data_IF_229684172870
#
_entry.id   IF_229684172870
#
_cell.length_a   1.000
_cell.length_b   1.000
_cell.length_c   1.000
_cell.angle_alpha   90.00
_cell.angle_beta   90.00
_cell.angle_gamma   90.00
#
_symmetry.space_group_name_H-M   'P 1'
#
loop_
_entity.id
_entity.type
_entity.pdbx_description
1 polymer ?
#
# COMPACT_ATOMS: atom_id res chain seq x y z
N UNK A 1 -20.00 -10.24 -4.09
CA UNK A 1 -18.90 -9.24 -4.72
C UNK A 1 -17.53 -9.62 -5.01
N UNK A 2 -17.56 -9.54 -6.57
CA UNK A 2 -16.12 -9.58 -6.78
C UNK A 2 -15.13 -9.25 -6.06
N UNK A 3 -13.79 -9.79 -5.77
CA UNK A 3 -12.95 -9.69 -5.44
C UNK A 3 -11.74 -8.78 -6.23
N UNK A 4 -10.96 -8.04 -5.40
CA UNK A 4 -10.02 -7.74 -6.02
C UNK A 4 -8.51 -8.18 -6.22
N UNK A 5 -7.95 -7.99 -7.50
CA UNK A 5 -6.79 -8.75 -7.32
C UNK A 5 -5.79 -8.25 -6.17
N UNK A 6 -4.49 -8.47 -5.69
CA UNK A 6 -4.02 -8.08 -4.77
C UNK A 6 -3.64 -6.57 -4.68
N UNK A 7 -2.71 -6.66 -5.93
CA UNK A 7 -2.68 -5.12 -6.52
C UNK A 7 -3.08 -4.11 -6.28
N UNK A 8 -4.24 -4.56 -6.95
CA UNK A 8 -5.25 -3.24 -6.75
C UNK A 8 -5.64 -2.56 -5.42
N UNK A 9 -5.63 -4.24 -4.46
CA UNK A 9 -6.11 -3.64 -2.99
C UNK A 9 -4.79 -3.04 -2.75
N UNK A 10 -3.97 -3.47 -2.60
CA UNK A 10 -2.39 -2.56 -1.93
C UNK A 10 -2.60 -1.29 -3.01
N UNK A 11 -3.08 -1.09 -3.74
CA UNK A 11 -2.60 0.28 -4.53
C UNK A 11 -3.57 1.09 -3.97
N UNK A 12 -5.00 0.98 -3.37
CA UNK A 12 -5.92 2.04 -2.91
C UNK A 12 -5.45 1.87 -1.17
N UNK A 13 -5.10 0.42 -0.67
CA UNK A 13 -4.27 0.95 0.55
C UNK A 13 -3.53 2.22 0.91
N UNK A 14 -2.37 2.15 -0.24
CA UNK A 14 -1.08 3.16 -0.28
C UNK A 14 -2.00 4.14 -0.61
N UNK A 15 -2.66 4.41 -1.66
CA UNK A 15 -2.79 5.92 -1.85
C UNK A 15 -3.93 6.50 -0.67
N UNK A 16 -4.37 6.11 -0.06
CA UNK A 16 -5.65 6.26 1.17
C UNK A 16 -4.56 6.87 2.20
N UNK A 17 -3.57 5.87 2.34
CA UNK A 17 -2.50 6.38 3.86
C UNK A 17 -1.93 7.43 3.52
N UNK A 18 -1.36 7.61 2.13
CA UNK A 18 -0.90 8.83 2.16
C UNK A 18 -1.63 9.88 2.13
N UNK A 19 -2.26 9.63 1.56
CA UNK A 19 -3.81 10.52 1.76
C UNK A 19 -3.95 11.30 2.50
N UNK A 20 -4.28 10.40 3.56
CA UNK A 20 -4.61 10.24 5.02
C UNK A 20 -3.62 11.68 6.15
N UNK A 21 -1.92 10.99 5.75
CA UNK A 21 -1.00 11.83 6.61
C UNK A 21 -0.94 13.30 6.11
N UNK A 22 -1.74 13.68 4.77
CA UNK A 22 -0.86 14.98 4.48
C UNK A 22 0.96 15.21 3.87
N UNK A 23 1.42 14.13 3.99
CA UNK A 23 2.27 14.23 3.20
C UNK A 23 2.85 13.86 1.91
N UNK A 24 3.64 14.32 1.31
CA UNK A 24 4.64 13.88 -0.19
C UNK A 24 4.43 12.87 -0.16
N UNK A 25 4.70 11.81 -1.47
CA UNK A 25 4.94 10.43 -1.72
C UNK A 25 6.19 9.88 -0.69
N UNK A 26 7.29 11.09 -1.15
CA UNK A 26 9.15 11.20 -0.42
C UNK A 26 8.56 11.30 1.44
N UNK A 27 7.66 12.09 1.80
CA UNK A 27 7.36 11.90 3.29
C UNK A 27 6.67 10.90 3.52
N UNK A 28 5.87 10.14 3.12
CA UNK A 28 5.21 9.14 3.60
C UNK A 28 6.07 8.05 3.37
N UNK A 29 6.96 7.69 2.38
CA UNK A 29 7.70 6.60 2.32
C UNK A 29 9.06 6.69 3.10
N UNK A 30 9.38 7.64 3.96
CA UNK A 30 10.49 8.12 4.62
C UNK A 30 9.43 8.08 6.10
N UNK A 31 8.97 8.06 6.74
CA UNK A 31 7.70 7.41 7.65
C UNK A 31 7.29 6.12 7.82
N UNK A 32 7.12 5.30 6.71
CA UNK A 32 6.71 4.07 6.13
C UNK A 32 7.81 3.14 6.54
N UNK A 33 9.36 3.77 6.20
CA UNK A 33 10.55 3.19 6.46
C UNK A 33 11.01 2.77 5.16
N UNK A 34 10.35 2.74 4.10
CA UNK A 34 10.47 2.08 2.82
C UNK A 34 10.99 3.33 1.72
N UNK A 35 11.59 2.65 0.50
CA UNK A 35 12.04 3.42 -0.89
C UNK A 35 10.83 4.49 -1.37
N UNK A 36 11.24 5.69 -1.79
CA UNK A 36 10.06 6.46 -2.36
C UNK A 36 9.84 5.77 -3.87
N UNK A 37 10.55 4.93 -4.27
CA UNK A 37 10.06 3.84 -5.61
C UNK A 37 9.19 2.89 -5.23
N UNK A 38 9.60 2.41 -3.95
CA UNK A 38 8.34 1.42 -3.64
C UNK A 38 7.11 1.82 -3.31
N UNK A 39 6.91 3.43 -2.29
CA UNK A 39 5.59 3.71 -2.50
C UNK A 39 5.20 3.87 -3.93
N UNK A 40 5.64 4.30 -4.62
CA UNK A 40 5.33 4.69 -6.43
C UNK A 40 4.61 3.47 -7.20
N UNK A 41 5.46 2.23 -6.63
CA UNK A 41 4.79 1.09 -7.36
C UNK A 41 3.73 0.60 -6.90
N UNK A 42 3.52 0.84 -5.56
CA UNK A 42 2.82 -0.16 -4.94
C UNK A 42 1.36 1.03 -5.10
N UNK A 43 1.41 2.50 -5.15
CA UNK A 43 0.85 3.35 -5.50
C UNK A 43 0.24 3.16 -6.91
N UNK A 44 0.81 3.17 -7.93
CA UNK A 44 0.77 3.04 -9.21
C UNK A 44 0.96 1.56 -9.68
N UNK A 45 0.45 0.90 -9.65
CA UNK A 45 1.02 -0.63 -9.93
C UNK A 45 1.37 -0.56 -11.75
N UNK A 46 2.57 -0.78 -11.79
CA UNK A 46 2.88 -1.38 -13.37
C UNK A 46 3.21 -2.29 -13.37
N UNK A 47 4.54 -2.96 -14.14
CA UNK A 47 5.00 -4.13 -14.78
C UNK A 47 5.82 -4.67 -13.85
N UNK A 48 6.43 -3.64 -12.68
CA UNK A 48 7.45 -3.63 -12.09
C UNK A 48 6.72 -4.08 -10.57
N UNK A 49 7.12 -5.94 -10.31
CA UNK A 49 6.91 -6.14 -8.87
C UNK A 49 7.63 -5.42 -7.96
N UNK A 50 6.92 -5.21 -6.47
CA UNK A 50 6.83 -5.56 -5.42
C UNK A 50 7.41 -6.27 -4.26
N UNK A 51 9.05 -6.58 -4.16
CA UNK A 51 9.19 -7.51 -3.16
C UNK A 51 8.38 -7.78 -2.04
N UNK A 52 7.37 -9.60 -1.39
CA UNK A 52 6.54 -9.14 -0.85
C UNK A 52 7.46 -9.13 0.31
N UNK A 53 8.58 -9.54 1.17
CA UNK A 53 9.84 -8.57 2.25
C UNK A 53 9.09 -7.20 2.43
N UNK A 54 9.19 -6.29 1.49
CA UNK A 54 9.03 -4.87 1.54
C UNK A 54 8.00 -4.69 2.03
N UNK A 55 6.92 -5.65 1.40
CA UNK A 55 5.28 -5.09 1.65
C UNK A 55 4.99 -5.33 3.32
N UNK A 56 5.31 -6.35 3.72
CA UNK A 56 5.47 -6.88 5.12
C UNK A 56 6.01 -5.72 6.01
N UNK A 57 7.19 -5.38 5.11
CA UNK A 57 8.10 -4.13 6.11
C UNK A 57 6.99 -3.11 6.58
N UNK A 58 6.23 -2.73 4.98
CA UNK A 58 5.44 -1.72 4.98
C UNK A 58 4.25 -1.49 5.92
N UNK A 59 3.60 -2.92 6.31
CA UNK A 59 2.47 -2.82 6.90
C UNK A 59 2.48 -3.09 8.70
N UNK A 60 3.76 -3.73 9.00
CA UNK A 60 4.61 -3.49 9.91
C UNK A 60 4.86 -2.51 10.56
N UNK A 61 5.73 -1.41 9.80
CA UNK A 61 5.88 0.03 10.00
C UNK A 61 4.98 1.17 10.02
N UNK A 62 3.36 0.30 9.26
CA UNK A 62 2.24 1.17 9.83
C UNK A 62 1.14 1.01 10.84
N UNK A 63 1.66 -0.34 11.66
CA UNK A 63 1.08 -0.89 12.61
C UNK A 63 -0.67 -1.44 11.99
N UNK A 64 -0.24 -2.04 10.55
CA UNK A 64 -1.60 -2.76 9.65
C UNK A 64 -1.53 -4.31 9.77
N UNK A 65 -2.52 -4.52 9.94
CA UNK A 65 -2.88 -6.11 9.22
C UNK A 65 -2.88 -6.03 7.99
N UNK A 66 -2.80 -7.64 7.04
CA UNK A 66 -3.14 -7.73 5.91
C UNK A 66 -4.80 -7.94 6.37
N UNK A 67 -4.77 -8.51 6.96
CA UNK A 67 -6.37 -8.79 7.40
C UNK A 67 -7.13 -7.68 7.31
N UNK A 68 -6.92 -6.54 8.23
CA UNK A 68 -7.52 -5.34 8.16
C UNK A 68 -7.51 -4.90 6.99
N UNK A 69 -6.27 -4.74 5.50
CA UNK A 69 -6.87 -4.32 4.79
C UNK A 69 -7.26 -4.98 3.03
N UNK A 70 -7.57 -7.06 3.92
CA UNK A 70 -8.89 -7.15 2.66
C UNK A 70 -10.06 -6.83 3.42
N UNK A 71 -10.45 -6.53 4.47
CA UNK A 71 -12.01 -6.58 5.04
C UNK A 71 -12.21 -5.03 4.13
N UNK A 72 -11.37 -4.11 4.34
CA UNK A 72 -11.78 -2.62 3.63
C UNK A 72 -11.22 -2.14 2.37
N UNK A 73 -10.57 -2.94 1.42
CA UNK A 73 -10.55 -3.16 0.45
C UNK A 73 -10.41 -4.57 -0.52
N UNK A 74 -10.90 -4.88 -0.03
CA UNK A 74 -10.99 -6.13 -0.71
C UNK A 74 -11.71 -6.81 -2.13
N UNK A 75 -12.98 -6.13 -2.12
CA UNK A 75 -14.32 -5.88 -2.25
C UNK A 75 -14.15 -4.64 -3.38
N UNK A 76 -15.21 -5.04 -4.55
CA UNK A 76 -15.10 -3.76 -5.11
C UNK A 76 -16.70 -2.97 -4.76
N UNK A 77 -16.33 -1.63 -4.73
CA UNK A 77 -17.78 -0.48 -3.83
C UNK A 77 -18.73 -0.58 -4.99
#
# INVERSE_FOLDING_TARGET
>A
MERKPLRLILSEFVADEVQKTGLSVRGFAKKAGVSHSTIQKLKYPNSGGVRLDIVDELLINLGVTFKEIIDKYGEYK
#
